data_IF_201942793495
#
_entry.id   IF_201942793495
#
_cell.length_a   1.000
_cell.length_b   1.000
_cell.length_c   1.000
_cell.angle_alpha   90.00
_cell.angle_beta   90.00
_cell.angle_gamma   90.00
#
_symmetry.space_group_name_H-M   'P 1'
#
loop_
_entity.id
_entity.type
_entity.pdbx_description
1 polymer ?
#
# COMPACT_ATOMS: atom_id res chain seq x y z
N UNK A 1 21.83 6.31 -1.16
CA UNK A 1 21.18 6.40 0.68
C UNK A 1 21.86 7.09 1.33
N UNK A 2 21.08 8.21 2.31
CA UNK A 2 21.72 8.50 3.05
C UNK A 2 20.80 8.31 4.41
N UNK A 3 21.61 7.97 5.46
CA UNK A 3 20.58 7.66 6.88
C UNK A 3 21.03 8.99 7.78
N UNK A 4 20.21 10.35 7.56
CA UNK A 4 20.59 11.06 8.62
C UNK A 4 20.69 10.96 9.99
N UNK A 5 19.55 10.65 10.08
CA UNK A 5 19.50 10.12 11.59
C UNK A 5 18.66 8.61 11.88
N UNK A 6 18.56 8.22 13.49
CA UNK A 6 17.40 6.81 13.44
C UNK A 6 16.40 7.31 13.76
N UNK A 7 15.53 6.41 14.25
CA UNK A 7 13.89 6.63 14.52
C UNK A 7 14.05 6.55 16.31
N UNK A 8 13.32 7.52 16.85
CA UNK A 8 13.48 7.37 18.10
C UNK A 8 12.87 6.29 18.48
N UNK A 9 13.21 5.92 20.20
CA UNK A 9 12.35 4.89 20.79
C UNK A 9 10.96 4.74 20.56
N UNK A 10 10.02 5.97 20.29
CA UNK A 10 8.73 6.01 20.34
C UNK A 10 7.79 5.47 18.75
N UNK A 11 9.34 5.69 17.85
CA UNK A 11 8.76 4.97 16.41
C UNK A 11 9.47 3.63 16.29
N UNK A 12 10.38 3.58 17.15
CA UNK A 12 11.36 2.52 17.01
C UNK A 12 10.81 1.22 17.97
N UNK A 13 9.54 0.91 17.86
CA UNK A 13 8.66 0.20 18.78
C UNK A 13 7.75 -0.65 17.99
N UNK A 14 7.34 -1.80 18.06
CA UNK A 14 5.85 -2.68 17.37
C UNK A 14 4.50 -2.45 17.32
N UNK A 15 4.38 -1.27 17.93
CA UNK A 15 3.10 -0.24 18.05
C UNK A 15 3.20 1.12 16.99
N UNK A 16 3.79 1.59 16.65
CA UNK A 16 4.24 2.88 16.30
C UNK A 16 3.63 2.27 14.44
N UNK A 17 2.63 3.35 14.14
CA UNK A 17 2.18 3.18 12.74
C UNK A 17 3.41 3.87 11.77
N UNK A 18 2.86 3.33 10.19
CA UNK A 18 3.63 3.75 9.02
C UNK A 18 3.68 5.09 9.93
N UNK A 19 2.36 6.14 9.59
CA UNK A 19 2.11 7.14 9.65
C UNK A 19 2.92 8.15 11.01
N UNK A 20 3.08 7.24 12.12
CA UNK A 20 4.56 8.10 13.67
C UNK A 20 5.32 8.06 12.40
N UNK A 21 5.81 7.26 12.02
CA UNK A 21 7.49 7.15 11.31
C UNK A 21 7.67 7.97 10.60
N UNK A 22 6.97 8.03 9.58
CA UNK A 22 6.93 9.31 8.42
C UNK A 22 7.19 10.66 9.05
N UNK A 23 6.05 11.00 10.00
CA UNK A 23 6.06 11.92 10.77
C UNK A 23 7.11 12.49 11.84
N UNK A 24 7.61 11.63 12.26
CA UNK A 24 9.09 11.79 13.02
C UNK A 24 9.78 12.33 12.05
N UNK A 25 10.04 11.43 10.66
CA UNK A 25 11.39 11.67 9.49
C UNK A 25 11.42 12.99 8.85
N UNK A 26 9.97 13.25 8.62
CA UNK A 26 9.46 14.27 8.08
C UNK A 26 9.96 15.73 9.00
N UNK A 27 9.53 16.08 10.30
CA UNK A 27 10.02 16.59 11.81
C UNK A 27 11.31 16.81 12.12
N UNK A 28 12.28 15.61 11.54
CA UNK A 28 13.84 15.68 11.93
C UNK A 28 14.16 15.96 10.57
N UNK A 29 13.98 15.96 9.48
CA UNK A 29 14.20 16.72 8.45
C UNK A 29 14.61 18.12 8.20
N UNK A 30 13.18 18.44 8.97
CA UNK A 30 12.52 19.98 9.04
C UNK A 30 13.61 20.84 10.08
N UNK A 31 13.23 19.99 11.27
CA UNK A 31 14.75 20.80 12.37
C UNK A 31 16.10 20.65 11.62
N UNK A 32 16.44 19.96 10.61
CA UNK A 32 17.74 20.18 9.65
C UNK A 32 17.90 21.06 8.82
N UNK A 33 16.93 22.05 8.78
CA UNK A 33 16.81 23.10 7.85
C UNK A 33 16.49 22.40 6.62
N UNK A 34 15.66 21.15 6.78
CA UNK A 34 14.77 20.45 4.99
C UNK A 34 13.81 20.21 4.92
N UNK A 35 13.37 20.88 3.92
CA UNK A 35 11.64 20.70 3.94
C UNK A 35 11.53 19.98 2.25
N UNK A 36 10.57 19.54 2.20
CA UNK A 36 10.18 18.70 1.17
C UNK A 36 9.02 18.86 0.74
N UNK A 37 8.39 19.08 -0.55
CA UNK A 37 6.96 19.01 -0.99
C UNK A 37 6.03 17.79 -1.00
N UNK A 38 7.00 16.76 -1.26
CA UNK A 38 6.38 15.50 -0.98
C UNK A 38 6.98 14.13 -0.90
N UNK A 39 6.76 13.33 -0.38
CA UNK A 39 7.90 12.37 0.14
C UNK A 39 7.16 11.12 -0.72
N UNK A 40 8.23 10.15 -0.20
CA UNK A 40 7.51 8.58 -0.92
C UNK A 40 8.26 7.70 0.49
N UNK A 41 7.42 6.85 1.26
CA UNK A 41 7.47 5.75 1.99
C UNK A 41 7.62 4.67 1.48
N UNK A 42 8.68 3.77 0.90
CA UNK A 42 8.62 2.66 0.55
C UNK A 42 9.50 1.64 1.75
N UNK A 43 8.61 0.66 1.93
CA UNK A 43 8.60 -0.72 2.70
C UNK A 43 9.48 -1.29 2.29
N UNK A 44 10.30 -2.04 3.23
CA UNK A 44 11.73 -3.03 2.30
C UNK A 44 11.34 -4.46 2.43
N UNK A 45 10.30 -4.21 2.32
CA UNK A 45 9.23 -5.71 1.81
C UNK A 45 8.80 -5.61 0.60
N UNK A 46 9.32 -4.68 -0.56
CA UNK A 46 8.62 -4.31 -1.50
C UNK A 46 9.71 -4.96 -2.74
N UNK A 47 9.41 -6.02 -3.08
CA UNK A 47 10.51 -6.39 -4.22
C UNK A 47 9.89 -5.75 -5.49
N UNK A 48 8.72 -5.58 -5.75
CA UNK A 48 8.06 -4.89 -7.33
C UNK A 48 8.39 -4.11 -7.63
N UNK A 49 8.96 -3.10 -6.86
CA UNK A 49 9.34 -1.60 -7.24
C UNK A 49 10.10 -1.56 -8.41
N UNK A 50 10.10 -0.54 -8.82
CA UNK A 50 10.38 -0.34 -10.00
C UNK A 50 10.52 1.16 -10.12
N UNK A 51 11.68 1.81 -10.78
CA UNK A 51 11.53 3.55 -11.10
C UNK A 51 10.81 3.84 -12.26
N UNK A 52 9.96 3.33 -12.92
CA UNK A 52 9.22 3.24 -13.33
C UNK A 52 7.50 3.67 -12.55
N UNK A 53 7.35 2.54 -11.66
CA UNK A 53 6.51 2.86 -10.51
C UNK A 53 6.33 4.39 -9.73
N UNK A 54 8.14 4.28 -9.10
CA UNK A 54 7.94 5.29 -8.34
C UNK A 54 8.06 6.91 -9.32
N UNK A 55 8.10 6.68 -10.72
CA UNK A 55 7.66 8.02 -11.43
C UNK A 55 6.69 8.41 -12.03
N UNK A 56 5.89 6.88 -12.13
CA UNK A 56 3.90 7.21 -12.27
C UNK A 56 3.35 7.89 -10.81
N UNK A 57 3.87 7.16 -10.00
CA UNK A 57 3.23 7.89 -8.60
C UNK A 57 3.54 9.51 -8.51
N UNK A 58 4.58 9.30 -9.02
CA UNK A 58 4.69 11.57 -8.84
C UNK A 58 4.69 11.94 -9.63
N UNK A 59 4.12 11.68 -10.95
CA UNK A 59 3.25 12.28 -12.04
C UNK A 59 2.21 12.56 -11.68
N UNK A 60 1.02 11.20 -10.90
CA UNK A 60 -0.09 11.10 -10.14
C UNK A 60 -0.52 12.16 -8.84
N UNK A 61 1.07 12.45 -8.61
CA UNK A 61 0.87 13.71 -7.44
C UNK A 61 0.56 15.33 -7.72
N UNK A 62 1.17 15.28 -9.22
CA UNK A 62 0.53 16.74 -9.59
C UNK A 62 -0.46 17.57 -9.43
N UNK A 63 -1.93 16.42 -9.21
CA UNK A 63 -3.54 16.38 -9.73
C UNK A 63 -3.77 15.86 -8.36
N UNK A 64 -2.88 15.38 -7.48
CA UNK A 64 -3.60 14.18 -6.47
C UNK A 64 -3.24 14.95 -4.94
N UNK A 65 -3.48 14.15 -3.80
CA UNK A 65 -2.56 14.53 -2.41
C UNK A 65 -2.11 13.49 -1.77
N UNK A 66 -2.18 12.62 -2.10
CA UNK A 66 -1.62 11.11 -2.01
C UNK A 66 -1.69 9.90 -2.99
N UNK A 67 -1.02 8.96 -3.25
CA UNK A 67 -0.96 7.92 -4.26
C UNK A 67 -0.71 6.66 -3.43
N UNK A 68 -1.44 6.10 -3.65
CA UNK A 68 -1.20 4.63 -2.63
C UNK A 68 -1.38 3.56 -4.33
N UNK A 69 -0.43 2.10 -4.15
CA UNK A 69 -0.68 1.42 -4.85
C UNK A 69 -1.28 0.25 -4.57
N UNK A 70 -2.18 -0.14 -5.69
CA UNK A 70 -3.46 -1.07 -5.42
C UNK A 70 -3.85 -2.16 -6.35
N UNK A 71 -4.03 -3.07 -6.07
CA UNK A 71 -4.61 -4.01 -6.81
C UNK A 71 -5.94 -4.63 -7.03
N UNK A 72 -6.25 -5.33 -7.99
CA UNK A 72 -7.89 -5.85 -7.56
C UNK A 72 -7.49 -7.01 -6.81
N UNK A 73 -8.76 -7.48 -5.77
CA UNK A 73 -9.09 -8.72 -5.67
C UNK A 73 -9.17 -9.82 -6.67
N UNK A 74 -8.31 -11.24 -6.47
CA UNK A 74 -8.49 -12.25 -7.51
C UNK A 74 -10.02 -12.77 -6.84
N UNK A 75 -10.95 -12.76 -5.97
CA UNK A 75 -12.35 -13.32 -5.91
C UNK A 75 -13.28 -11.99 -6.08
N UNK A 76 -14.17 -11.95 -5.87
CA UNK A 76 -15.64 -10.87 -5.84
C UNK A 76 -15.48 -10.81 -4.12
N UNK A 77 -15.17 -9.64 -3.77
CA UNK A 77 -15.17 -9.45 -2.17
C UNK A 77 -16.93 -9.53 -1.72
N UNK A 78 -17.61 -9.09 -2.40
CA UNK A 78 -19.06 -9.19 -2.39
C UNK A 78 -19.64 -10.53 -2.51
N UNK A 79 -19.03 -11.78 -2.57
CA UNK A 79 -19.38 -12.97 -2.51
C UNK A 79 -18.49 -13.79 -1.31
N UNK A 80 -18.03 -12.93 -0.65
CA UNK A 80 -17.37 -13.73 0.59
C UNK A 80 -18.33 -14.22 1.70
N UNK A 81 -17.69 -15.33 2.40
CA UNK A 81 -18.37 -16.51 3.02
C UNK A 81 -18.23 -16.17 4.60
N UNK A 82 -18.91 -15.90 5.55
CA UNK A 82 -18.35 -16.47 6.81
C UNK A 82 -18.80 -17.12 7.83
N UNK A 83 -18.05 -17.41 8.56
CA UNK A 83 -18.58 -18.75 9.52
C UNK A 83 -19.39 -17.96 11.08
N UNK A 84 -20.42 -18.30 11.41
CA UNK A 84 -20.71 -17.94 12.26
C UNK A 84 -19.96 -18.43 13.38
N UNK A 85 -21.00 -18.07 15.03
CA UNK A 85 -20.55 -18.62 16.41
C UNK A 85 -20.77 -20.10 16.23
N UNK A 86 -21.33 -20.65 15.45
CA UNK A 86 -21.59 -22.16 15.85
C UNK A 86 -20.85 -23.02 14.83
N UNK A 87 -19.83 -22.13 14.04
CA UNK A 87 -19.38 -23.05 12.98
C UNK A 87 -20.37 -23.04 11.64
N UNK A 88 -21.19 -22.36 11.43
CA UNK A 88 -22.11 -22.69 10.41
C UNK A 88 -21.44 -21.80 9.08
N UNK A 89 -20.98 -21.96 7.89
CA UNK A 89 -20.53 -21.29 6.69
C UNK A 89 -21.91 -20.58 6.11
N UNK A 90 -21.94 -19.36 5.80
CA UNK A 90 -23.21 -18.31 5.11
C UNK A 90 -22.22 -17.51 3.98
N UNK A 91 -23.01 -17.03 3.06
CA UNK A 91 -22.40 -15.21 2.51
C UNK A 91 -22.62 -14.31 3.38
N UNK A 92 -21.77 -13.71 3.70
CA UNK A 92 -22.02 -12.58 4.48
C UNK A 92 -22.99 -11.29 3.76
N UNK A 93 -22.85 -11.36 2.28
CA UNK A 93 -24.29 -10.71 1.36
C UNK A 93 -24.81 -11.78 0.65
N UNK A 94 -25.76 -12.05 1.55
CA UNK A 94 -26.71 -12.92 1.20
C UNK A 94 -27.47 -12.40 -0.73
N UNK A 95 -27.35 -11.30 -0.86
CA UNK A 95 -27.71 -10.22 -2.09
C UNK A 95 -26.58 -11.08 -3.60
N UNK A 96 -25.65 -10.76 -2.89
CA UNK A 96 -24.76 -11.15 -3.97
C UNK A 96 -24.65 -12.72 -4.27
N UNK A 97 -25.01 -13.51 -3.43
CA UNK A 97 -24.75 -14.81 -3.92
C UNK A 97 -24.68 -15.57 -5.05
N UNK A 98 -25.89 -15.31 -5.88
CA UNK A 98 -25.93 -15.29 -7.17
C UNK A 98 -25.60 -14.86 -8.18
N UNK A 99 -24.72 -13.89 -8.23
CA UNK A 99 -24.76 -13.02 -8.97
C UNK A 99 -23.34 -13.31 -9.44
N UNK A 100 -23.05 -12.78 -10.92
CA UNK A 100 -22.07 -13.00 -11.62
C UNK A 100 -21.02 -12.35 -11.17
N UNK A 101 -19.72 -12.77 -11.07
CA UNK A 101 -18.19 -11.95 -10.90
C UNK A 101 -17.75 -10.72 -11.59
N UNK A 102 -18.74 -11.15 -13.42
CA UNK A 102 -18.25 -10.13 -14.28
C UNK A 102 -19.63 -8.53 -13.90
N UNK A 103 -20.29 -8.86 -13.20
CA UNK A 103 -21.18 -7.93 -12.71
C UNK A 103 -21.54 -7.18 -11.57
N UNK A 104 -19.82 -7.92 -10.97
CA UNK A 104 -20.29 -7.17 -9.44
C UNK A 104 -18.73 -6.22 -9.40
N UNK A 105 -19.32 -4.85 -9.10
CA UNK A 105 -17.71 -4.11 -8.43
C UNK A 105 -16.99 -4.73 -8.14
N UNK A 106 -15.70 -3.80 -8.89
CA UNK A 106 -14.10 -4.00 -8.82
C UNK A 106 -13.92 -3.39 -7.70
N UNK A 107 -13.48 -4.05 -6.78
CA UNK A 107 -13.13 -3.91 -5.36
C UNK A 107 -11.05 -4.19 -5.41
N UNK A 108 -10.91 -3.32 -4.83
CA UNK A 108 -9.28 -2.99 -4.85
C UNK A 108 -8.65 -3.43 -3.61
N UNK A 109 -7.60 -3.81 -3.18
CA UNK A 109 -6.90 -3.39 -1.95
C UNK A 109 -5.32 -3.26 -1.79
N UNK A 110 -4.77 -2.67 -0.80
CA UNK A 110 -3.30 -1.93 -0.83
C UNK A 110 -2.46 -3.11 -1.38
N UNK A 111 -1.51 -2.58 -2.16
CA UNK A 111 -0.37 -3.84 -2.38
C UNK A 111 0.84 -3.59 -1.05
N UNK A 112 0.76 -2.82 -0.08
CA UNK A 112 1.55 -3.00 0.83
C UNK A 112 3.14 -3.13 0.42
N UNK A 113 3.46 -1.70 -0.89
CA UNK A 113 4.47 -1.44 -1.52
C UNK A 113 5.30 -0.42 -1.29
N UNK A 114 5.02 1.01 -1.20
CA UNK A 114 4.66 2.34 -0.95
C UNK A 114 3.35 3.02 -0.98
N UNK A 115 3.68 4.56 -0.27
CA UNK A 115 2.98 5.61 -0.19
C UNK A 115 3.88 6.40 -0.40
N UNK A 116 3.28 7.67 -1.67
CA UNK A 116 3.62 8.78 -2.11
C UNK A 116 2.14 9.58 -1.90
N UNK A 117 2.74 11.33 -1.31
CA UNK A 117 2.25 11.96 -0.46
C UNK A 117 2.47 13.06 -0.85
N UNK A 118 1.80 14.02 -0.89
CA UNK A 118 1.71 15.65 -1.03
C UNK A 118 2.56 15.67 0.75
N UNK A 119 3.33 16.74 1.43
CA UNK A 119 3.72 16.91 2.94
C UNK A 119 2.97 17.78 3.01
N UNK A 120 2.77 18.53 2.51
CA UNK A 120 1.30 19.52 3.45
C UNK A 120 0.16 18.78 3.81
N UNK A 121 -0.77 18.04 2.75
CA UNK A 121 -1.89 16.81 2.79
C UNK A 121 -1.56 16.20 4.39
N UNK A 122 -0.20 15.67 3.92
CA UNK A 122 -0.27 14.76 5.27
C UNK A 122 -0.09 15.70 6.70
N UNK A 123 0.12 16.50 6.57
CA UNK A 123 0.51 16.79 8.28
C UNK A 123 -0.91 17.29 8.23
N UNK A 124 -1.82 17.99 7.17
CA UNK A 124 -3.17 18.56 7.49
C UNK A 124 -4.11 16.83 8.03
N UNK A 125 -4.15 15.90 7.25
CA UNK A 125 -5.14 15.02 7.72
C UNK A 125 -4.10 14.04 8.48
N UNK A 126 -3.28 14.33 9.12
CA UNK A 126 -2.15 13.20 9.50
C UNK A 126 -1.94 11.35 9.69
N UNK A 127 -2.44 11.87 7.86
CA UNK A 127 -2.27 10.15 7.39
C UNK A 127 -1.89 10.34 6.08
N UNK A 128 -1.27 9.26 5.35
CA UNK A 128 -1.36 9.18 4.13
C UNK A 128 -2.37 8.93 3.27
N UNK A 129 -3.65 8.76 4.08
CA UNK A 129 -4.95 8.39 3.21
C UNK A 129 -5.62 9.59 3.34
N UNK A 130 -5.14 10.35 2.56
CA UNK A 130 -6.19 11.36 2.24
C UNK A 130 -7.01 11.45 1.68
N UNK A 131 -8.09 12.68 1.99
CA UNK A 131 -9.58 12.47 0.94
C UNK A 131 -9.18 12.89 -0.41
N UNK A 132 -8.11 13.07 -0.57
CA UNK A 132 -7.70 13.42 -2.26
C UNK A 132 -6.88 12.52 -2.84
N UNK A 133 -6.76 10.89 -2.22
CA UNK A 133 -6.26 9.95 -2.65
C UNK A 133 -6.42 9.56 -3.88
N UNK A 134 -5.27 9.38 -4.78
CA UNK A 134 -5.24 8.26 -5.97
C UNK A 134 -4.94 7.23 -6.03
N UNK A 135 -5.10 6.15 -6.72
CA UNK A 135 -4.94 4.47 -7.09
C UNK A 135 -3.45 4.41 -8.04
N UNK A 136 -2.71 3.89 -8.12
CA UNK A 136 -1.72 3.53 -9.08
C UNK A 136 -2.18 2.27 -8.95
N UNK A 137 -2.58 1.73 -10.13
CA UNK A 137 -3.27 0.44 -10.49
C UNK A 137 -2.29 -0.26 -10.67
N UNK A 138 -1.83 -1.63 -10.00
CA UNK A 138 -0.57 -2.72 -10.43
C UNK A 138 -1.48 -4.00 -10.51
N UNK A 139 -0.22 -5.08 -11.55
CA UNK A 139 -0.43 -5.92 -12.08
C UNK A 139 -0.79 -7.07 -10.51
N UNK A 140 -1.41 -8.57 -10.43
CA UNK A 140 -1.54 -9.01 -9.45
C UNK A 140 -0.08 -9.83 -9.15
N UNK A 141 0.57 -10.15 -10.51
CA UNK A 141 2.05 -10.41 -10.46
C UNK A 141 3.03 -9.83 -10.05
N UNK A 142 2.54 -8.16 -9.88
CA UNK A 142 3.57 -7.46 -9.13
C UNK A 142 3.37 -7.04 -8.00
N UNK A 143 2.78 -7.78 -6.93
CA UNK A 143 1.98 -7.74 -5.99
C UNK A 143 2.05 -8.70 -5.29
N UNK A 144 2.98 -9.01 -4.04
CA UNK A 144 3.16 -9.33 -2.70
C UNK A 144 3.42 -9.01 -1.59
N UNK A 145 2.36 -9.02 -0.42
CA UNK A 145 2.86 -9.01 0.51
C UNK A 145 3.58 -9.88 1.74
N UNK A 146 4.90 -8.92 2.45
CA UNK A 146 5.51 -10.36 2.50
C UNK A 146 5.61 -10.37 4.11
N UNK A 147 4.81 -11.25 4.56
CA UNK A 147 4.73 -11.25 5.98
C UNK A 147 5.13 -12.76 6.68
N UNK A 148 5.37 -13.73 5.85
CA UNK A 148 6.11 -15.17 6.12
C UNK A 148 6.88 -15.74 5.10
N UNK A 149 7.05 -16.88 5.16
CA UNK A 149 7.97 -17.20 4.29
C UNK A 149 7.57 -18.03 3.42
N UNK A 150 5.95 -18.41 3.27
CA UNK A 150 5.10 -18.54 2.28
C UNK A 150 5.45 -17.46 1.37
N UNK A 151 4.87 -16.53 1.70
CA UNK A 151 4.74 -15.35 0.88
C UNK A 151 6.07 -15.12 0.37
N UNK A 152 7.12 -14.91 0.85
CA UNK A 152 8.36 -15.26 -0.13
C UNK A 152 8.64 -15.79 -0.82
N UNK A 153 8.30 -17.42 -0.50
CA UNK A 153 8.64 -17.85 -1.93
C UNK A 153 7.68 -17.84 -2.80
N UNK A 154 6.47 -17.14 -2.53
CA UNK A 154 5.41 -16.53 -3.76
C UNK A 154 5.95 -15.59 -4.26
N UNK A 155 6.80 -14.73 -3.48
CA UNK A 155 7.25 -13.55 -4.22
C UNK A 155 8.12 -13.78 -5.20
N UNK A 156 9.18 -14.69 -4.67
CA UNK A 156 10.18 -15.49 -5.62
C UNK A 156 10.05 -15.81 -7.46
N UNK A 157 8.74 -16.29 -7.15
CA UNK A 157 8.14 -16.76 -8.37
C UNK A 157 7.56 -15.90 -9.08
N UNK A 158 6.45 -14.83 -8.29
CA UNK A 158 6.34 -13.64 -9.55
C UNK A 158 7.44 -12.50 -9.34
N UNK A 159 8.31 -12.72 -8.84
CA UNK A 159 9.52 -11.88 -9.04
C UNK A 159 10.30 -12.29 -10.81
N UNK A 160 10.48 -13.62 -10.47
CA UNK A 160 11.10 -14.52 -12.11
C UNK A 160 9.99 -14.25 -13.12
N UNK A 161 9.40 -14.09 -13.50
CA UNK A 161 7.77 -13.78 -14.22
C UNK A 161 8.19 -12.66 -14.61
N UNK A 162 8.42 -11.74 -13.56
CA UNK A 162 8.15 -10.03 -13.83
C UNK A 162 9.73 -10.05 -15.08
N UNK A 163 10.87 -10.86 -14.57
CA UNK A 163 12.02 -10.53 -15.23
C UNK A 163 12.12 -10.88 -16.18
N UNK A 164 11.52 -12.03 -16.69
CA UNK A 164 10.95 -12.99 -17.71
C UNK A 164 10.25 -11.97 -18.64
N UNK A 165 9.74 -10.70 -18.69
CA UNK A 165 8.68 -10.30 -19.47
C UNK A 165 10.24 -8.39 -19.34
N UNK A 166 10.84 -7.79 -19.39
CA UNK A 166 11.93 -7.37 -19.64
C UNK A 166 12.93 -7.95 -20.70
#
# INVERSE_FOLDING_TARGET
ASVPFLRSAQTANDYASTDDVIREVLECYRAAGREFDTFCCIYPTAPFITPKKLYTAMELLKDAESVMPVTTFPYPVLRSLAVDKNGHIGYKWPQYATARSQDLETLYHDCGQFYACRTEAFFREGTTDTPGMVPLLLPELEVQDIDTEEDWAIAEVKYQKMMEKE
#
